data_IF_533471856821
#
_entry.id   IF_533471856821
#
_cell.length_a   1.000
_cell.length_b   1.000
_cell.length_c   1.000
_cell.angle_alpha   90.00
_cell.angle_beta   90.00
_cell.angle_gamma   90.00
#
_symmetry.space_group_name_H-M   'P 1'
#
loop_
_entity.id
_entity.type
_entity.pdbx_description
1 polymer ?
#
# COMPACT_ATOMS: atom_id res chain seq x y z
N UNK A 1 13.15 2.34 -16.88
CA UNK A 1 13.93 1.22 -15.54
C UNK A 1 14.28 0.51 -16.48
N UNK A 2 13.80 -0.40 -16.53
CA UNK A 2 14.54 -1.75 -17.15
C UNK A 2 15.79 -1.42 -18.02
N UNK A 3 15.71 -0.51 -19.28
CA UNK A 3 16.50 -0.10 -20.11
C UNK A 3 18.05 0.63 -18.66
N UNK A 4 17.77 1.38 -18.07
CA UNK A 4 19.02 1.95 -16.90
C UNK A 4 19.35 1.16 -16.32
N UNK A 5 18.79 0.20 -15.31
CA UNK A 5 18.82 -0.43 -14.66
C UNK A 5 19.72 -1.87 -15.83
N UNK A 6 20.73 -1.52 -16.72
CA UNK A 6 21.33 -2.32 -17.60
C UNK A 6 20.61 -3.46 -18.10
N UNK A 7 19.45 -3.90 -18.26
CA UNK A 7 18.65 -4.67 -19.33
C UNK A 7 18.86 -4.79 -20.51
N UNK A 8 19.68 -3.72 -20.73
CA UNK A 8 19.40 -3.71 -22.93
C UNK A 8 19.59 -5.28 -23.35
N UNK A 9 20.32 -5.93 -22.71
CA UNK A 9 20.38 -7.29 -23.47
C UNK A 9 19.51 -8.28 -23.43
N UNK A 10 18.45 -7.83 -22.71
CA UNK A 10 17.45 -8.99 -22.30
C UNK A 10 15.81 -8.42 -22.12
N UNK A 11 15.84 -7.31 -22.38
CA UNK A 11 14.20 -7.20 -22.35
C UNK A 11 13.92 -7.59 -23.82
N UNK A 12 12.84 -8.56 -23.43
CA UNK A 12 12.30 -9.39 -25.14
C UNK A 12 11.67 -8.09 -26.14
N UNK A 13 12.20 -8.41 -27.16
CA UNK A 13 11.86 -7.41 -28.05
C UNK A 13 9.95 -7.04 -28.36
N UNK A 14 9.64 -8.23 -27.88
CA UNK A 14 8.24 -8.13 -27.80
C UNK A 14 7.22 -7.26 -26.13
N UNK A 15 8.00 -7.39 -25.25
CA UNK A 15 7.84 -6.64 -24.26
C UNK A 15 7.46 -4.66 -24.45
N UNK A 16 6.20 -4.01 -24.76
CA UNK A 16 5.74 -3.56 -24.92
C UNK A 16 5.30 -2.08 -23.57
N UNK A 17 4.84 -1.09 -23.63
CA UNK A 17 3.96 -0.63 -22.99
C UNK A 17 2.71 -1.16 -22.27
N UNK A 18 1.86 -1.55 -23.87
CA UNK A 18 0.75 -2.12 -23.91
C UNK A 18 0.18 -3.55 -22.60
N UNK A 19 1.79 -4.44 -22.10
CA UNK A 19 1.35 -5.12 -21.16
C UNK A 19 1.50 -4.33 -19.79
N UNK A 20 1.69 -3.35 -19.57
CA UNK A 20 1.40 -2.26 -18.78
C UNK A 20 0.19 -1.79 -18.07
N UNK A 21 -0.66 -1.92 -19.35
CA UNK A 21 -2.13 -0.71 -19.62
C UNK A 21 -3.16 -1.91 -19.02
N UNK A 22 -3.37 -1.68 -17.92
CA UNK A 22 -4.06 -2.27 -17.45
C UNK A 22 -5.60 -1.55 -16.91
N UNK A 23 -6.55 -2.29 -17.07
CA UNK A 23 -7.70 -1.26 -17.06
C UNK A 23 -8.38 -0.34 -15.65
N UNK A 24 -8.05 0.77 -15.92
CA UNK A 24 -8.17 1.38 -14.70
C UNK A 24 -9.52 1.44 -13.77
N UNK A 25 -10.24 0.70 -14.31
CA UNK A 25 -11.11 0.52 -13.60
C UNK A 25 -11.41 -0.25 -12.31
N UNK A 26 -10.33 -1.22 -12.37
CA UNK A 26 -9.77 -1.86 -11.38
C UNK A 26 -8.51 -1.60 -10.56
N UNK A 27 -7.38 -1.03 -10.94
CA UNK A 27 -6.22 -0.08 -10.84
C UNK A 27 -7.28 1.00 -9.85
N UNK A 28 -7.61 1.73 -10.60
CA UNK A 28 -8.51 2.61 -9.19
C UNK A 28 -9.75 2.83 -8.52
N UNK A 29 -9.85 1.46 -8.54
CA UNK A 29 -10.65 0.90 -7.11
C UNK A 29 -9.82 0.54 -6.24
N UNK A 30 -8.84 0.30 -6.73
CA UNK A 30 -7.38 -0.18 -5.68
C UNK A 30 -6.51 0.43 -5.12
N UNK A 31 -6.23 1.73 -5.87
CA UNK A 31 -5.59 3.15 -5.83
C UNK A 31 -6.07 3.96 -4.56
N UNK A 32 -7.47 4.55 -5.01
CA UNK A 32 -8.07 5.42 -4.66
C UNK A 32 -8.78 5.42 -3.64
N UNK A 33 -8.15 5.97 -2.51
CA UNK A 33 -8.28 5.81 -0.81
C UNK A 33 -9.71 5.61 -0.67
N UNK A 34 -10.49 6.31 -1.26
CA UNK A 34 -11.99 6.11 -0.97
C UNK A 34 -12.67 5.22 -1.67
N UNK A 35 -12.44 4.94 -2.64
CA UNK A 35 -12.99 3.47 -3.83
C UNK A 35 -12.00 2.29 -2.82
N UNK A 36 -11.00 2.12 -2.60
CA UNK A 36 -10.35 0.88 -1.40
C UNK A 36 -11.31 0.71 -0.60
N UNK A 37 -11.53 2.09 0.39
CA UNK A 37 -12.36 1.77 1.33
C UNK A 37 -13.72 1.10 1.48
N UNK A 38 -14.75 1.68 0.07
CA UNK A 38 -15.96 0.59 -0.12
C UNK A 38 -15.51 -0.55 -0.58
N UNK A 39 -14.81 -0.62 -1.16
CA UNK A 39 -14.32 -2.12 -1.97
C UNK A 39 -14.10 -2.98 -0.63
N UNK A 40 -13.19 -2.68 -0.12
CA UNK A 40 -12.25 -3.95 1.01
C UNK A 40 -13.32 -3.74 2.49
N UNK A 41 -13.67 -5.19 3.00
CA UNK A 41 -13.88 -5.31 4.29
C UNK A 41 -13.64 -4.74 5.17
N UNK A 42 -14.27 -4.50 6.50
CA UNK A 42 -13.52 -4.05 7.40
C UNK A 42 -12.71 -4.56 8.63
N UNK A 43 -12.33 -6.20 8.05
CA UNK A 43 -11.72 -7.00 8.69
C UNK A 43 -10.26 -7.26 8.51
N UNK A 44 -10.59 -6.31 6.80
CA UNK A 44 -8.80 -6.33 6.71
C UNK A 44 -8.55 -5.05 6.43
N UNK A 45 -8.93 -3.58 6.50
CA UNK A 45 -8.65 -2.71 6.10
C UNK A 45 -9.63 -1.94 7.17
N UNK A 46 -9.02 -0.80 7.61
CA UNK A 46 -9.50 0.06 8.98
C UNK A 46 -10.75 0.71 8.40
N UNK A 47 -12.19 0.77 8.77
CA UNK A 47 -13.20 1.32 8.60
C UNK A 47 -12.69 3.02 7.98
N UNK A 48 -13.23 3.17 6.83
CA UNK A 48 -12.77 4.18 5.66
C UNK A 48 -14.02 4.59 5.19
N UNK A 49 -14.44 6.43 5.52
CA UNK A 49 -15.53 6.79 5.18
C UNK A 49 -15.34 8.03 3.82
N UNK A 50 -15.92 8.16 2.42
CA UNK A 50 -16.05 9.19 2.18
C UNK A 50 -16.22 10.43 2.98
N UNK A 51 -15.49 11.68 2.80
CA UNK A 51 -16.21 12.91 3.28
C UNK A 51 -15.65 14.37 2.47
N UNK A 52 -16.84 14.98 2.40
CA UNK A 52 -16.35 16.02 1.77
C UNK A 52 -17.27 17.40 2.49
N UNK A 53 -17.43 18.71 1.70
CA UNK A 53 -18.02 20.02 2.19
C UNK A 53 -19.67 19.50 1.78
N UNK A 54 -20.10 18.27 1.33
CA UNK A 54 -21.49 18.27 1.23
C UNK A 54 -22.12 17.12 2.10
N UNK A 55 -21.29 16.46 2.57
CA UNK A 55 -21.45 14.99 3.39
C UNK A 55 -21.28 15.22 4.56
N UNK A 56 -20.25 15.97 5.10
CA UNK A 56 -19.29 15.69 6.03
C UNK A 56 -20.04 15.50 7.68
N UNK A 57 -21.52 16.62 7.51
CA UNK A 57 -22.26 16.54 8.66
C UNK A 57 -23.02 14.81 8.99
N UNK A 58 -23.29 14.75 7.92
CA UNK A 58 -24.03 13.26 7.93
C UNK A 58 -23.18 12.53 8.21
N UNK A 59 -21.91 12.25 7.69
CA UNK A 59 -21.00 11.18 7.82
C UNK A 59 -20.71 11.21 9.51
N UNK A 60 -20.28 12.30 10.20
CA UNK A 60 -19.67 12.56 11.20
C UNK A 60 -21.18 12.04 12.43
N UNK A 61 -22.16 12.19 12.02
CA UNK A 61 -23.42 11.54 12.77
C UNK A 61 -23.12 10.28 12.36
N UNK A 62 -23.19 9.56 11.44
CA UNK A 62 -23.11 8.32 11.62
C UNK A 62 -21.93 7.58 11.81
N UNK A 63 -21.22 7.71 12.23
CA UNK A 63 -19.76 7.22 12.72
C UNK A 63 -19.50 6.88 13.96
N UNK A 64 -18.73 6.06 15.03
CA UNK A 64 -18.68 6.00 16.13
C UNK A 64 -17.64 6.81 16.76
N UNK A 65 -17.70 7.26 17.86
CA UNK A 65 -16.63 8.47 18.44
C UNK A 65 -15.31 7.53 18.39
N UNK A 66 -14.68 7.51 18.11
CA UNK A 66 -12.89 7.37 17.95
C UNK A 66 -12.12 8.41 17.41
N UNK A 67 -10.49 7.61 17.86
CA UNK A 67 -9.53 8.44 16.81
C UNK A 67 -9.73 8.22 15.39
N UNK A 68 -10.02 9.21 14.83
CA UNK A 68 -9.81 9.55 13.35
C UNK A 68 -8.39 9.61 12.73
N UNK A 69 -7.99 9.23 11.59
CA UNK A 69 -7.28 9.64 10.66
C UNK A 69 -7.75 10.08 9.11
N UNK A 70 -7.76 11.75 8.87
CA UNK A 70 -8.27 12.86 7.90
C UNK A 70 -7.14 12.39 6.72
N UNK A 71 -7.39 12.28 5.27
CA UNK A 71 -6.38 11.99 4.37
C UNK A 71 -6.78 12.61 3.15
N UNK A 72 -6.55 13.19 2.52
CA UNK A 72 -6.91 13.97 0.94
C UNK A 72 -6.98 12.65 0.36
N UNK A 73 -7.89 12.48 -0.70
CA UNK A 73 -8.21 11.14 -1.04
C UNK A 73 -7.56 11.20 -2.61
N UNK A 74 -6.53 12.48 -3.13
CA UNK A 74 -6.02 12.61 -4.35
C UNK A 74 -4.75 12.97 -4.17
N UNK A 75 -4.33 13.35 -2.66
CA UNK A 75 -3.14 13.38 -2.58
C UNK A 75 -2.07 12.34 -1.89
N UNK A 76 -0.92 11.91 -2.24
CA UNK A 76 -0.41 10.93 -1.65
C UNK A 76 0.84 11.49 -0.42
N UNK A 77 2.04 11.16 -0.20
CA UNK A 77 3.66 11.14 0.60
C UNK A 77 2.66 12.16 2.06
N UNK A 78 1.75 11.84 2.75
CA UNK A 78 1.17 12.31 3.72
C UNK A 78 1.08 13.73 3.90
N UNK A 79 0.95 14.18 2.87
CA UNK A 79 0.38 16.00 3.02
C UNK A 79 -0.76 15.86 3.25
N UNK A 80 -1.18 16.84 4.24
CA UNK A 80 -2.57 17.36 4.50
C UNK A 80 -3.05 16.22 5.57
N UNK A 81 -2.23 15.56 5.75
CA UNK A 81 -3.36 14.41 7.16
C UNK A 81 -3.34 14.85 8.41
N UNK A 82 -4.71 14.81 8.88
CA UNK A 82 -4.74 15.44 10.18
C UNK A 82 -5.03 13.85 11.21
N UNK A 83 -4.93 14.03 12.35
CA UNK A 83 -5.18 13.50 13.35
C UNK A 83 -6.10 13.96 14.27
N UNK A 84 -7.45 13.11 14.46
CA UNK A 84 -8.34 13.49 15.49
C UNK A 84 -8.75 12.56 17.07
N UNK A 85 -8.59 13.12 18.09
CA UNK A 85 -8.57 11.95 18.82
C UNK A 85 -10.56 11.73 19.12
N UNK A 86 -11.02 12.34 18.22
CA UNK A 86 -12.33 11.92 18.46
C UNK A 86 -13.35 12.77 17.27
N UNK A 87 -14.52 12.55 17.11
CA UNK A 87 -15.26 13.23 16.18
C UNK A 87 -15.40 14.55 16.26
N UNK A 88 -15.13 14.67 17.89
CA UNK A 88 -15.80 16.26 17.80
C UNK A 88 -14.48 17.34 17.26
N UNK A 89 -12.97 16.93 17.03
CA UNK A 89 -12.08 17.15 16.61
C UNK A 89 -12.48 17.49 15.00
N UNK A 90 -13.25 16.21 14.44
CA UNK A 90 -13.25 16.49 12.84
C UNK A 90 -14.66 17.69 12.63
N UNK A 91 -15.49 17.48 13.89
CA UNK A 91 -16.35 18.58 13.35
C UNK A 91 -15.60 20.03 13.57
N UNK A 92 -15.04 20.09 14.40
CA UNK A 92 -14.64 21.61 14.45
C UNK A 92 -13.48 22.10 13.34
N UNK A 93 -12.76 20.86 12.72
CA UNK A 93 -12.10 21.01 11.10
C UNK A 93 -12.66 21.50 10.16
N UNK A 94 -13.97 20.69 9.60
CA UNK A 94 -14.70 20.95 8.95
C UNK A 94 -15.63 22.32 9.24
N UNK A 95 -15.98 23.00 10.23
CA UNK A 95 -16.18 24.23 10.50
C UNK A 95 -14.96 25.22 10.27
N UNK A 96 -13.92 24.56 10.54
CA UNK A 96 -12.82 26.23 10.03
C UNK A 96 -12.89 26.47 8.39
N UNK A 97 -12.47 27.82 8.40
CA UNK A 97 -12.37 28.56 7.04
C UNK A 97 -10.68 27.95 6.61
N UNK A 98 -9.66 27.73 7.53
CA UNK A 98 -8.50 27.28 7.08
C UNK A 98 -8.27 25.99 6.79
N UNK A 99 -9.08 24.92 6.60
CA UNK A 99 -8.78 23.84 6.29
C UNK A 99 -8.89 23.61 4.71
N UNK A 100 -8.28 22.47 4.49
CA UNK A 100 -7.79 22.27 2.80
C UNK A 100 -9.37 21.71 2.42
N UNK A 101 -10.12 22.25 1.29
CA UNK A 101 -10.97 22.31 0.91
C UNK A 101 -10.86 20.32 0.07
N UNK A 102 -12.03 20.22 -0.66
CA UNK A 102 -12.28 18.73 -1.31
C UNK A 102 -12.25 17.64 -0.56
N UNK A 103 -12.43 16.57 -1.62
CA UNK A 103 -12.48 14.92 -1.31
C UNK A 103 -11.61 14.64 -0.14
N UNK A 104 -11.84 13.84 1.11
CA UNK A 104 -10.89 13.25 1.75
C UNK A 104 -11.63 12.20 2.33
N UNK A 105 -10.69 11.16 2.94
CA UNK A 105 -11.15 10.00 3.87
C UNK A 105 -11.26 10.13 4.73
N UNK A 106 -11.95 9.77 5.59
CA UNK A 106 -12.06 10.00 6.92
C UNK A 106 -12.02 8.16 7.45
N UNK A 107 -10.67 7.98 8.17
CA UNK A 107 -10.18 6.21 8.63
C UNK A 107 -10.02 6.30 9.68
N UNK A 108 -10.38 4.74 10.78
CA UNK A 108 -10.23 4.44 11.62
C UNK A 108 -8.87 4.67 11.95
N UNK A 109 -8.50 5.06 12.63
CA UNK A 109 -6.89 5.42 13.35
C UNK A 109 -6.73 3.68 14.31
N UNK A 110 -5.27 3.42 13.84
CA UNK A 110 -4.97 2.33 14.60
C UNK A 110 -4.06 2.52 15.63
N UNK A 111 -4.68 3.18 16.83
CA UNK A 111 -4.02 3.91 18.15
C UNK A 111 -2.84 2.69 18.52
N UNK A 112 -3.03 1.38 19.03
CA UNK A 112 -2.83 0.53 19.37
C UNK A 112 -1.50 -0.28 18.27
N UNK A 113 -0.94 0.03 17.30
CA UNK A 113 0.22 -0.71 16.60
C UNK A 113 0.97 -1.74 17.22
N UNK A 114 1.80 -2.55 16.32
CA UNK A 114 2.85 -2.81 17.08
C UNK A 114 3.84 -2.14 16.84
N UNK A 115 4.72 -2.33 17.97
CA UNK A 115 5.84 -1.22 17.56
C UNK A 115 7.32 -2.18 17.29
N UNK A 116 8.06 -1.83 16.60
CA UNK A 116 9.35 -2.58 16.85
C UNK A 116 10.33 -1.72 18.01
N UNK A 117 10.76 -2.54 18.91
CA UNK A 117 11.50 -2.20 19.72
C UNK A 117 12.81 -1.43 19.37
N UNK A 118 13.11 -0.16 20.08
CA UNK A 118 14.49 0.69 20.15
C UNK A 118 14.85 0.63 21.64
N UNK A 119 16.07 1.46 21.77
CA UNK A 119 16.77 1.32 22.81
C UNK A 119 15.91 1.94 24.56
N UNK A 120 15.15 2.89 24.08
CA UNK A 120 13.61 3.48 25.07
C UNK A 120 12.78 3.11 25.15
N UNK A 121 12.05 3.30 23.91
CA UNK A 121 10.35 3.35 23.17
C UNK A 121 10.15 2.43 21.63
N UNK A 122 9.35 2.13 21.23
CA UNK A 122 8.83 1.22 20.52
C UNK A 122 9.02 2.58 19.24
N UNK A 123 9.21 2.04 18.44
CA UNK A 123 9.25 2.98 16.81
C UNK A 123 7.51 1.82 15.83
N UNK A 124 6.58 2.99 15.46
CA UNK A 124 5.76 2.71 14.55
C UNK A 124 6.51 2.43 13.52
N UNK A 125 5.71 1.75 12.42
CA UNK A 125 6.45 1.04 11.13
C UNK A 125 4.94 0.87 10.37
N UNK A 126 5.21 1.36 8.91
CA UNK A 126 4.45 0.18 8.20
C UNK A 126 5.44 -0.48 7.00
N UNK A 127 4.44 -2.18 6.84
CA UNK A 127 5.45 -2.44 6.15
C UNK A 127 4.72 -2.34 3.90
N UNK A 128 6.04 -2.34 3.63
CA UNK A 128 5.65 -2.20 2.11
C UNK A 128 5.51 -3.53 1.48
N UNK A 129 5.30 -4.14 0.68
CA UNK A 129 4.88 -5.41 -0.09
C UNK A 129 5.04 -5.11 -1.72
N UNK A 130 4.77 -5.74 -2.18
CA UNK A 130 4.96 -5.52 -3.96
C UNK A 130 4.06 -7.09 -4.52
N UNK A 131 2.82 -6.20 -5.18
CA UNK A 131 1.48 -7.30 -5.45
C UNK A 131 1.76 -7.06 -7.08
N UNK A 132 1.96 -8.48 -7.76
CA UNK A 132 1.12 -8.69 -9.11
C UNK A 132 0.21 -9.14 -9.30
N UNK A 133 -0.67 -8.25 -10.53
CA UNK A 133 -2.11 -9.03 -10.41
C UNK A 133 -2.06 -9.00 -12.52
N UNK A 134 -2.44 -9.76 -13.07
CA UNK A 134 -2.59 -9.67 -14.30
C UNK A 134 -3.95 -10.32 -15.02
N UNK A 135 -4.34 -9.71 -16.12
CA UNK A 135 -5.83 -9.99 -16.62
C UNK A 135 -6.12 -10.84 -16.89
N UNK A 136 -5.67 -12.12 -16.40
CA UNK A 136 -5.90 -13.44 -16.47
C UNK A 136 -6.39 -13.97 -14.88
N UNK A 137 -6.28 -12.79 -14.19
CA UNK A 137 -7.00 -13.15 -12.63
C UNK A 137 -5.93 -13.88 -12.41
N UNK A 138 -4.82 -14.04 -12.07
CA UNK A 138 -3.69 -14.86 -11.17
C UNK A 138 -3.30 -13.48 -10.55
N UNK A 139 -2.63 -13.52 -9.43
CA UNK A 139 -1.88 -12.58 -8.64
C UNK A 139 -1.02 -13.28 -7.93
N UNK A 140 0.63 -12.47 -7.76
CA UNK A 140 1.66 -12.96 -7.10
C UNK A 140 2.32 -11.92 -6.42
N UNK A 141 2.29 -12.58 -4.98
CA UNK A 141 3.25 -12.09 -3.83
C UNK A 141 4.67 -12.08 -4.07
N UNK A 142 5.36 -10.66 -4.06
CA UNK A 142 6.84 -10.98 -3.88
C UNK A 142 7.02 -11.25 -2.44
N UNK A 143 8.10 -12.27 -1.91
CA UNK A 143 8.55 -12.11 -0.99
C UNK A 143 8.89 -11.32 0.53
N UNK A 144 9.56 -10.60 -0.46
CA UNK A 144 10.27 -9.46 0.14
C UNK A 144 9.78 -8.21 0.02
N UNK A 145 9.62 -7.43 1.14
CA UNK A 145 9.02 -5.84 1.04
C UNK A 145 10.12 -5.13 1.83
N UNK A 146 9.72 -3.74 2.52
CA UNK A 146 10.63 -3.41 3.90
C UNK A 146 9.45 -2.79 4.74
N UNK A 147 10.05 -2.52 5.63
CA UNK A 147 9.51 -1.51 6.77
C UNK A 147 9.65 -0.13 6.86
N UNK A 148 8.64 0.65 7.26
CA UNK A 148 8.30 2.19 6.90
C UNK A 148 9.00 2.57 8.56
N UNK A 149 10.13 2.32 9.04
CA UNK A 149 10.09 2.66 10.46
C UNK A 149 9.89 4.63 11.04
N UNK A 150 9.03 4.89 11.54
CA UNK A 150 9.50 5.75 12.04
C UNK A 150 10.81 6.69 12.62
N UNK A 151 11.19 7.42 12.40
CA UNK A 151 12.63 8.21 12.87
C UNK A 151 12.31 8.81 14.85
N UNK A 152 10.74 8.87 15.20
CA UNK A 152 10.85 8.96 16.55
C UNK A 152 10.03 8.04 17.14
N UNK A 153 10.32 7.50 18.35
CA UNK A 153 9.15 6.76 19.03
C UNK A 153 7.58 7.14 19.03
N UNK A 154 6.62 6.13 18.67
CA UNK A 154 5.55 6.67 18.99
C UNK A 154 5.18 7.28 20.79
N UNK A 155 3.95 7.58 20.36
CA UNK A 155 3.99 8.88 21.59
C UNK A 155 1.93 8.44 21.23
N UNK A 156 1.38 8.10 22.46
CA UNK A 156 0.05 7.24 22.03
C UNK A 156 -0.54 8.86 22.60
N UNK A 157 -1.84 9.03 21.75
CA UNK A 157 -2.22 10.62 22.27
C UNK A 157 -1.99 12.10 22.00
N UNK A 158 -0.17 11.91 21.10
CA UNK A 158 0.33 12.86 20.89
C UNK A 158 -0.16 13.42 19.60
N UNK A 159 -1.12 13.68 19.02
CA UNK A 159 -1.65 13.82 17.83
C UNK A 159 -1.23 14.78 17.09
N UNK A 160 -0.84 16.02 17.82
CA UNK A 160 0.06 16.95 17.37
C UNK A 160 1.17 16.74 16.68
N UNK A 161 2.51 15.66 17.34
CA UNK A 161 3.65 14.99 16.77
C UNK A 161 3.14 14.40 15.69
N UNK A 162 2.82 14.27 14.09
CA UNK A 162 2.54 13.84 13.30
C UNK A 162 3.97 12.70 13.07
N UNK A 163 5.10 13.79 13.10
CA UNK A 163 6.21 12.24 12.95
C UNK A 163 6.74 10.87 13.68
N UNK A 164 5.68 10.61 15.18
CA UNK A 164 5.62 9.30 15.78
C UNK A 164 4.47 9.00 15.09
N UNK A 165 3.99 9.39 14.64
CA UNK A 165 2.31 8.90 14.20
C UNK A 165 2.31 7.98 12.42
N UNK A 166 3.04 9.02 11.49
CA UNK A 166 3.03 8.95 10.41
C UNK A 166 4.28 8.26 9.75
N UNK A 167 3.95 6.93 8.79
CA UNK A 167 5.55 6.15 8.57
C UNK A 167 5.51 6.51 7.13
N UNK A 168 5.23 7.48 6.55
CA UNK A 168 5.57 8.02 5.22
C UNK A 168 6.74 8.46 5.25
N UNK A 169 7.26 8.41 3.92
CA UNK A 169 9.05 8.51 3.64
C UNK A 169 9.36 10.18 4.34
N UNK A 170 8.45 10.99 3.75
CA UNK A 170 8.20 12.74 3.63
C UNK A 170 7.55 13.36 4.51
N UNK A 171 7.35 14.14 5.29
CA UNK A 171 6.38 14.67 5.94
C UNK A 171 6.18 16.20 5.56
N UNK A 172 7.52 16.31 4.70
CA UNK A 172 8.11 17.78 3.87
C UNK A 172 8.91 16.88 2.49
N UNK A 173 9.14 18.06 2.25
CA UNK A 173 9.37 18.05 0.89
C UNK A 173 11.29 17.59 1.16
N UNK A 174 11.90 18.37 2.09
CA UNK A 174 13.05 17.57 2.71
C UNK A 174 13.32 17.18 3.54
N UNK A 175 12.28 16.69 4.89
CA UNK A 175 12.37 16.27 5.62
C UNK A 175 11.72 14.64 6.14
N UNK A 176 13.22 13.56 5.69
CA UNK A 176 12.84 12.27 5.91
C UNK A 176 12.20 11.84 7.10
N UNK A 177 11.39 11.09 7.32
CA UNK A 177 10.49 10.41 8.38
C UNK A 177 10.36 8.96 9.00
N UNK A 178 11.25 8.12 8.13
CA UNK A 178 11.33 7.12 8.48
C UNK A 178 12.99 6.56 8.16
N UNK A 179 13.10 5.50 8.58
CA UNK A 179 14.26 4.77 8.05
C UNK A 179 13.40 3.50 7.62
N UNK A 180 14.11 2.94 6.18
CA UNK A 180 13.74 1.76 5.56
C UNK A 180 14.58 0.39 5.68
N UNK A 181 14.45 -0.95 6.11
CA UNK A 181 14.79 -1.96 6.65
C UNK A 181 14.05 -2.98 5.79
N UNK A 182 15.12 -3.93 5.21
CA UNK A 182 13.98 -4.87 4.14
C UNK A 182 13.50 -5.75 5.50
N UNK A 183 12.51 -6.34 4.95
CA UNK A 183 11.91 -7.64 5.64
C UNK A 183 12.63 -8.33 5.97
N UNK A 184 13.41 -9.39 5.09
CA UNK A 184 14.50 -10.28 5.56
C UNK A 184 15.40 -10.11 6.50
N UNK A 185 15.44 -8.94 6.89
CA UNK A 185 16.32 -8.41 8.22
C UNK A 185 16.00 -8.68 9.77
N UNK A 186 14.77 -8.99 9.77
CA UNK A 186 13.32 -9.36 10.87
C UNK A 186 13.12 -10.45 10.56
N UNK A 187 13.42 -11.37 12.04
CA UNK A 187 12.66 -12.65 11.59
C UNK A 187 11.24 -12.03 12.50
N UNK A 188 10.90 -10.92 12.76
CA UNK A 188 9.36 -10.78 13.23
C UNK A 188 8.78 -10.52 12.05
N UNK A 189 9.26 -10.66 11.16
CA UNK A 189 8.35 -10.42 9.36
C UNK A 189 7.33 -11.77 9.55
N UNK A 190 8.13 -12.78 9.95
CA UNK A 190 7.52 -14.24 9.52
C UNK A 190 6.09 -14.25 10.04
N UNK A 191 5.71 -14.25 10.72
CA UNK A 191 4.37 -14.65 11.46
C UNK A 191 3.24 -13.71 10.88
N UNK A 192 3.42 -12.27 9.88
CA UNK A 192 2.58 -11.30 8.86
C UNK A 192 2.51 -11.97 7.63
N UNK A 193 3.60 -12.54 6.87
CA UNK A 193 3.59 -12.80 5.85
C UNK A 193 2.19 -13.69 5.38
N UNK A 194 1.91 -14.73 6.44
CA UNK A 194 1.07 -15.75 5.96
C UNK A 194 -0.52 -14.78 5.42
N UNK A 195 -0.23 -13.69 6.77
CA UNK A 195 -1.42 -13.36 6.95
C UNK A 195 -1.65 -12.04 5.55
N UNK A 196 -0.75 -11.16 5.23
CA UNK A 196 -0.51 -10.27 4.45
C UNK A 196 -0.62 -11.71 2.81
N UNK A 197 -0.51 -12.99 3.02
CA UNK A 197 -1.08 -13.33 1.66
C UNK A 197 -2.93 -13.51 1.74
N UNK A 198 -3.10 -13.74 3.01
CA UNK A 198 -4.77 -14.55 2.95
C UNK A 198 -5.31 -12.68 2.78
N UNK A 199 -4.74 -11.79 3.33
CA UNK A 199 -5.25 -10.52 2.83
C UNK A 199 -5.61 -10.52 1.32
N UNK A 200 -4.46 -10.60 0.41
CA UNK A 200 -4.52 -10.00 -0.95
C UNK A 200 -4.72 -11.36 -1.69
N UNK A 201 -4.82 -12.45 -1.04
CA UNK A 201 -5.93 -13.68 -1.81
C UNK A 201 -7.22 -13.00 -1.71
N UNK A 202 -8.40 -12.44 -0.48
CA UNK A 202 -9.29 -11.81 -0.45
C UNK A 202 -9.73 -10.95 -1.13
N UNK A 203 -8.61 -10.16 -1.34
CA UNK A 203 -8.73 -9.00 -2.31
C UNK A 203 -8.64 -9.51 -3.88
N UNK A 204 -8.03 -10.61 -3.98
CA UNK A 204 -8.16 -11.06 -5.40
C UNK A 204 -10.18 -11.35 -5.30
N UNK A 205 -9.92 -12.34 -4.58
CA UNK A 205 -11.28 -12.98 -4.89
C UNK A 205 -12.33 -11.94 -4.91
N UNK A 206 -12.24 -10.79 -4.20
CA UNK A 206 -13.39 -9.84 -4.42
C UNK A 206 -13.11 -8.97 -5.93
N UNK A 207 -12.22 -8.92 -6.30
CA UNK A 207 -11.71 -8.39 -7.58
C UNK A 207 -12.75 -9.45 -8.88
N UNK A 208 -12.16 -10.24 -8.35
CA UNK A 208 -12.85 -11.62 -9.49
C UNK A 208 -14.22 -11.61 -9.48
N UNK A 209 -15.02 -11.58 -8.24
CA UNK A 209 -16.10 -11.36 -8.27
C UNK A 209 -16.71 -10.07 -8.22
N UNK A 210 -16.25 -8.95 -8.40
CA UNK A 210 -16.77 -7.98 -8.95
C UNK A 210 -16.46 -7.29 -10.03
N UNK A 211 -15.60 -7.63 -10.88
CA UNK A 211 -14.98 -7.20 -12.21
C UNK A 211 -14.59 -8.21 -12.93
N UNK A 212 -15.49 -9.82 -13.08
CA UNK A 212 -14.75 -10.30 -13.89
C UNK A 212 -14.90 -10.26 -15.37
N UNK A 213 -15.65 -9.46 -15.77
CA UNK A 213 -16.69 -9.28 -16.95
C UNK A 213 -15.16 -8.19 -17.96
N UNK A 214 -14.36 -7.70 -16.69
CA UNK A 214 -13.09 -6.31 -16.95
C UNK A 214 -11.95 -7.20 -16.58
N UNK A 215 -11.82 -8.11 -15.61
CA UNK A 215 -10.57 -8.55 -15.43
C UNK A 215 -9.79 -9.78 -16.51
N UNK A 216 -10.90 -10.35 -17.43
CA UNK A 216 -10.52 -11.59 -18.59
C UNK A 216 -10.73 -10.72 -19.65
N UNK A 217 -11.25 -9.78 -19.48
CA UNK A 217 -11.54 -8.95 -21.00
C UNK A 217 -10.81 -9.22 -22.23
N UNK A 218 -9.37 -8.95 -21.91
CA UNK A 218 -8.00 -8.34 -22.27
C UNK A 218 -7.45 -10.10 -23.05
N UNK A 219 -7.17 -10.15 -24.91
CA UNK A 219 -6.71 -11.40 -25.13
C UNK A 219 -4.94 -10.82 -25.24
N UNK A 220 -4.55 -10.23 -24.83
CA UNK A 220 -2.93 -10.19 -24.45
C UNK A 220 -2.98 -10.19 -22.55
N UNK A 221 -1.89 -10.60 -22.65
CA UNK A 221 -1.63 -10.62 -20.95
C UNK A 221 -1.02 -8.73 -20.85
N UNK A 222 -1.92 -8.78 -19.62
CA UNK A 222 -1.45 -7.25 -18.87
C UNK A 222 -1.08 -7.36 -17.31
N UNK A 223 -0.19 -6.29 -16.92
CA UNK A 223 0.79 -6.73 -15.36
C UNK A 223 0.27 -5.12 -14.76
N UNK A 224 -0.42 -5.25 -13.79
CA UNK A 224 -0.54 -4.47 -13.15
C UNK A 224 0.25 -5.00 -11.81
N UNK A 225 0.93 -3.56 -11.20
CA UNK A 225 2.49 -3.65 -10.15
C UNK A 225 1.31 -2.67 -9.16
N UNK A 226 1.72 -3.44 -7.81
CA UNK A 226 0.97 -2.59 -6.90
C UNK A 226 2.39 -2.88 -5.59
N UNK A 227 2.16 -1.20 -5.11
CA UNK A 227 3.44 -1.07 -3.39
C UNK A 227 2.32 -1.14 -2.40
N UNK A 228 1.93 -2.38 -1.49
CA UNK A 228 0.86 -2.47 -0.70
C UNK A 228 1.54 -2.34 0.38
N UNK A 229 0.92 -1.21 1.08
CA UNK A 229 1.04 -0.54 2.53
C UNK A 229 -0.15 -1.42 3.67
N UNK A 230 1.05 -2.21 4.73
CA UNK A 230 0.10 -2.46 5.94
C UNK A 230 0.85 -2.20 7.56
N UNK A 231 0.16 -2.04 8.25
CA UNK A 231 0.07 -1.89 9.30
C UNK A 231 0.07 -3.48 10.19
N UNK A 232 0.51 -3.30 11.33
CA UNK A 232 0.35 -4.20 12.27
C UNK A 232 -0.20 -3.64 13.61
N UNK A 233 -1.21 -4.15 14.15
CA UNK A 233 -1.52 -3.67 15.55
C UNK A 233 -1.30 -4.43 16.79
N UNK A 234 -1.47 -3.95 18.09
CA UNK A 234 -0.38 -4.64 18.80
C UNK A 234 -1.37 -5.74 19.31
N UNK A 235 -2.04 -6.35 18.80
CA UNK A 235 -2.58 -8.44 18.74
C UNK A 235 -2.26 -8.71 17.50
N UNK A 236 -0.89 -8.04 16.83
CA UNK A 236 -0.21 -9.06 15.86
C UNK A 236 -0.88 -9.01 14.94
N UNK A 237 -2.39 -8.71 14.46
CA UNK A 237 -3.25 -8.64 13.29
C UNK A 237 -2.28 -7.61 12.19
N UNK A 238 -2.57 -8.20 11.08
CA UNK A 238 -2.31 -7.30 9.92
C UNK A 238 -3.58 -6.18 9.18
N UNK A 239 -3.25 -5.21 8.85
CA UNK A 239 -4.49 -4.69 8.20
C UNK A 239 -3.43 -4.06 7.12
N UNK A 240 -4.29 -4.10 6.01
CA UNK A 240 -4.11 -3.71 4.61
C UNK A 240 -4.84 -2.04 4.35
N UNK A 241 -3.83 -0.89 4.12
CA UNK A 241 -3.92 0.49 4.45
C UNK A 241 -4.03 1.50 3.24
N UNK A 242 -3.30 1.57 2.00
CA UNK A 242 -3.47 1.37 1.23
C UNK A 242 -2.86 0.67 -0.04
N UNK A 243 -2.95 0.94 -1.21
CA UNK A 243 -2.79 0.09 -2.76
C UNK A 243 -2.08 0.89 -3.92
N UNK A 244 -0.98 1.31 -3.97
CA UNK A 244 -0.16 2.28 -4.85
C UNK A 244 0.04 1.37 -6.19
N UNK A 245 -0.81 2.08 -7.27
CA UNK A 245 -0.49 1.59 -8.33
C UNK A 245 0.58 2.16 -9.41
N UNK A 246 1.52 1.64 -9.82
CA UNK A 246 3.22 1.61 -10.34
C UNK A 246 3.78 2.25 -9.31
N UNK A 247 4.70 1.59 -8.33
CA UNK A 247 4.71 1.87 -6.96
C UNK A 247 6.34 2.34 -7.70
N UNK A 248 6.63 3.75 -7.05
CA UNK A 248 8.22 4.36 -7.61
C UNK A 248 9.16 2.62 -7.00
N UNK A 249 10.47 2.98 -8.02
CA UNK A 249 11.50 1.92 -7.25
C UNK A 249 12.96 2.80 -7.81
N UNK A 250 13.79 3.41 -6.49
CA UNK A 250 14.75 4.25 -6.38
C UNK A 250 15.65 3.74 -7.60
N UNK A 251 16.51 4.29 -8.54
CA UNK A 251 16.95 3.54 -9.31
C UNK A 251 19.00 3.66 -8.82
N UNK A 252 19.17 4.51 -8.00
CA UNK A 252 20.35 4.49 -7.10
C UNK A 252 20.74 3.53 -6.34
N UNK A 253 22.02 3.12 -7.25
CA UNK A 253 22.83 1.77 -6.63
C UNK A 253 23.00 1.39 -5.53
N UNK A 254 23.74 2.54 -4.90
CA UNK A 254 23.97 2.46 -3.08
C UNK A 254 22.57 2.52 -2.20
N UNK A 255 21.29 2.14 -3.03
CA UNK A 255 20.16 2.58 -2.29
C UNK A 255 20.18 1.43 -1.36
N UNK A 256 19.66 0.97 0.07
CA UNK A 256 19.95 0.04 0.99
C UNK A 256 18.85 -1.24 0.62
N UNK A 257 18.23 -1.14 -0.66
CA UNK A 257 16.67 -1.92 -1.03
C UNK A 257 17.41 -2.27 -2.25
N UNK A 258 17.84 -1.86 -2.77
CA UNK A 258 18.30 -1.71 -4.64
C UNK A 258 18.55 -3.43 -4.99
N UNK A 259 19.66 -4.19 -3.94
CA UNK A 259 20.13 -5.83 -4.68
C UNK A 259 18.51 -6.65 -4.46
N UNK A 260 18.44 -6.74 -3.50
CA UNK A 260 17.59 -7.61 -2.89
C UNK A 260 15.77 -7.57 -3.08
N UNK A 261 15.47 -6.31 -2.94
CA UNK A 261 13.95 -5.57 -3.20
C UNK A 261 14.02 -5.48 -4.31
N UNK A 262 14.43 -4.51 -4.97
CA UNK A 262 14.01 -3.91 -6.44
C UNK A 262 14.45 -4.22 -7.37
N UNK A 263 16.08 -4.94 -7.20
CA UNK A 263 16.35 -5.97 -8.75
C UNK A 263 15.76 -7.16 -8.38
N UNK A 264 16.28 -7.66 -7.57
CA UNK A 264 15.63 -9.17 -7.02
C UNK A 264 14.03 -9.09 -7.32
N UNK A 265 13.15 -7.96 -7.51
CA UNK A 265 11.65 -8.00 -7.76
C UNK A 265 11.69 -8.18 -9.35
N UNK A 266 12.30 -6.97 -9.98
CA UNK A 266 12.37 -7.06 -11.08
C UNK A 266 12.95 -8.09 -12.37
N UNK A 267 13.71 -8.78 -11.49
CA UNK A 267 14.54 -9.95 -11.67
C UNK A 267 13.72 -11.30 -11.79
N UNK A 268 12.89 -11.21 -10.87
CA UNK A 268 11.58 -12.58 -10.53
C UNK A 268 11.00 -11.90 -11.31
N UNK A 269 9.93 -10.87 -11.65
CA UNK A 269 9.00 -10.41 -12.70
C UNK A 269 8.96 -11.27 -13.70
N UNK A 270 10.56 -10.41 -14.50
CA UNK A 270 10.59 -10.62 -15.63
C UNK A 270 10.26 -12.36 -16.11
N UNK A 271 11.42 -13.61 -15.15
CA UNK A 271 11.80 -14.89 -15.53
C UNK A 271 10.69 -15.42 -15.11
N UNK A 272 9.99 -14.96 -13.69
CA UNK A 272 9.00 -16.10 -13.23
C UNK A 272 7.40 -15.82 -14.20
N UNK A 273 7.13 -14.69 -14.31
CA UNK A 273 5.76 -14.17 -14.59
C UNK A 273 5.92 -13.55 -16.01
N UNK A 274 6.65 -12.75 -16.45
CA UNK A 274 6.39 -11.96 -17.75
C UNK A 274 7.11 -12.81 -18.98
N UNK A 275 8.26 -13.48 -19.34
CA UNK A 275 9.10 -14.14 -19.98
C UNK A 275 7.65 -15.32 -20.23
N UNK A 276 7.75 -16.31 -19.18
CA UNK A 276 7.07 -17.54 -19.35
C UNK A 276 5.75 -17.24 -20.25
N UNK A 277 4.87 -16.36 -19.86
CA UNK A 277 4.01 -16.06 -20.58
C UNK A 277 3.62 -15.25 -21.95
N UNK A 278 4.84 -14.52 -22.29
CA UNK A 278 4.89 -14.39 -23.69
C UNK A 278 5.43 -15.17 -24.49
N UNK A 279 6.15 -15.79 -24.70
CA UNK A 279 7.15 -17.00 -24.88
C UNK A 279 5.57 -18.31 -25.00
N UNK A 280 5.11 -18.29 -24.08
CA UNK A 280 4.10 -19.24 -24.15
C UNK A 280 5.25 -20.94 -23.16
N UNK A 281 5.70 -21.18 -22.35
CA UNK A 281 6.20 -21.65 -22.03
C UNK A 281 6.58 -22.01 -20.70
N UNK A 282 6.65 -23.12 -19.86
CA UNK A 282 5.88 -23.28 -18.53
C UNK A 282 7.39 -22.74 -17.40
N UNK A 283 7.28 -22.13 -16.69
CA UNK A 283 8.22 -21.39 -15.72
C UNK A 283 7.58 -22.37 -14.18
N UNK A 284 8.39 -22.12 -13.57
CA UNK A 284 8.68 -22.71 -12.01
C UNK A 284 8.80 -21.07 -11.08
N UNK A 285 7.70 -21.07 -10.33
CA UNK A 285 7.45 -19.71 -9.40
C UNK A 285 8.83 -20.45 -8.41
N UNK A 286 9.91 -19.75 -8.30
CA UNK A 286 10.83 -19.93 -7.24
C UNK A 286 10.88 -18.75 -6.47
N UNK A 287 10.71 -17.68 -7.02
CA UNK A 287 10.46 -16.65 -5.61
C UNK A 287 8.60 -15.91 -5.51
N UNK A 288 8.42 -15.41 -6.65
CA UNK A 288 7.28 -14.99 -6.41
C UNK A 288 5.95 -16.47 -5.66
N UNK A 289 5.06 -15.87 -4.74
CA UNK A 289 4.11 -16.49 -4.36
C UNK A 289 2.63 -16.20 -4.75
N UNK A 290 1.76 -17.44 -5.35
CA UNK A 290 0.49 -16.98 -5.79
C UNK A 290 -0.51 -16.74 -4.36
N UNK A 291 -1.13 -15.62 -4.88
CA UNK A 291 -2.23 -15.31 -3.91
C UNK A 291 -3.17 -15.90 -4.48
N UNK A 292 -3.33 -17.20 -4.76
CA UNK A 292 -4.65 -18.16 -5.21
C UNK A 292 -5.74 -18.74 -4.03
#
# INVERSE_FOLDING_TARGET
YLLEAGWQSFAPADLSFSHFDFDSTITDTLEFKHLLGLFLPSEIHPSTFYIDEHNWQQVLNSVPDQTWILKPSLLNNGQHIHLFPNTRGVWQHYRSSNRMGGPHVLQAYLEDPHLLKGPERGHKYSLRMFWVLTSQGEAFLYPHGYFNVALKPYEKGNFLNLSCHLTNEHLSHDTYNVVQIPTYQYDLFKPFFPQIQDILHQVLQRLKERFSSILYSSNDIQFALFGVDFMVDARERVWLLEMNHGPCFPVEDNHPLQQKVYQGFWQSLIQELIEPRLFNFKSELKTFVPCS
#
